data_IF_824857411348
#
_entry.id   IF_824857411348
#
_cell.length_a   1.000
_cell.length_b   1.000
_cell.length_c   1.000
_cell.angle_alpha   90.00
_cell.angle_beta   90.00
_cell.angle_gamma   90.00
#
_symmetry.space_group_name_H-M   'P 1'
#
loop_
_entity.id
_entity.type
_entity.pdbx_description
1 polymer ?
#
# COMPACT_ATOMS: atom_id res chain seq x y z
N UNK A 1 -16.48 -24.41 21.88
CA UNK A 1 -15.17 -23.74 21.02
C UNK A 1 -15.53 -23.07 19.51
N UNK A 2 -14.96 -21.99 19.50
CA UNK A 2 -16.00 -22.19 18.43
C UNK A 2 -14.89 -21.97 17.31
N UNK A 3 -15.02 -23.12 16.45
CA UNK A 3 -14.22 -23.69 15.32
C UNK A 3 -13.90 -22.55 14.11
N UNK A 4 -12.55 -22.42 14.75
CA UNK A 4 -11.60 -21.34 14.00
C UNK A 4 -11.91 -22.58 12.64
N UNK A 5 -12.37 -21.19 11.28
CA UNK A 5 -12.59 -22.37 10.16
C UNK A 5 -11.37 -22.59 9.79
N UNK A 6 -10.96 -23.28 9.27
CA UNK A 6 -9.41 -23.80 8.54
C UNK A 6 -9.76 -23.10 7.10
N UNK A 7 -8.86 -22.18 6.46
CA UNK A 7 -9.11 -21.21 5.12
C UNK A 7 -9.05 -22.55 4.23
N UNK A 8 -9.58 -23.18 3.80
CA UNK A 8 -9.47 -23.79 2.53
C UNK A 8 -8.53 -23.46 1.41
N UNK A 9 -7.65 -24.27 1.39
CA UNK A 9 -7.11 -23.49 -0.05
C UNK A 9 -8.10 -24.20 -1.20
N UNK A 10 -8.80 -23.30 -2.05
CA UNK A 10 -8.95 -23.16 -3.00
C UNK A 10 -7.85 -23.38 -4.11
N UNK A 11 -8.08 -23.86 -5.25
CA UNK A 11 -7.00 -23.93 -6.40
C UNK A 11 -6.66 -22.49 -6.76
N UNK A 12 -6.98 -21.77 -6.61
CA UNK A 12 -7.03 -20.26 -6.97
C UNK A 12 -6.78 -19.33 -6.33
N UNK A 13 -6.23 -19.53 -4.70
CA UNK A 13 -6.02 -18.84 -3.52
C UNK A 13 -4.23 -18.69 -4.22
N UNK A 14 -3.36 -17.50 -4.43
CA UNK A 14 -2.19 -17.35 -4.22
C UNK A 14 -1.84 -17.49 -2.83
N UNK A 15 -0.72 -18.05 -2.75
CA UNK A 15 0.40 -18.45 -1.47
C UNK A 15 1.65 -17.75 -1.40
N UNK A 16 1.65 -17.51 -0.85
CA UNK A 16 3.14 -16.46 -0.70
C UNK A 16 4.44 -16.23 0.60
N UNK A 17 5.30 -16.79 0.85
CA UNK A 17 6.03 -16.49 1.98
C UNK A 17 7.23 -15.46 1.75
N UNK A 18 7.13 -14.23 3.10
CA UNK A 18 7.89 -13.27 2.85
C UNK A 18 8.30 -12.80 3.97
N UNK A 19 9.62 -12.29 3.89
CA UNK A 19 10.35 -11.94 4.63
C UNK A 19 12.06 -11.94 4.29
N UNK A 20 12.82 -10.92 4.60
CA UNK A 20 14.01 -10.49 4.16
C UNK A 20 15.29 -11.50 5.32
N UNK A 21 16.45 -11.40 4.98
CA UNK A 21 16.95 -12.53 5.81
C UNK A 21 17.30 -12.51 7.16
N UNK A 22 16.69 -11.57 7.49
CA UNK A 22 17.16 -10.68 8.93
C UNK A 22 15.59 -10.96 9.82
N UNK A 23 14.41 -11.27 8.82
CA UNK A 23 13.06 -11.22 9.22
C UNK A 23 12.62 -12.37 9.56
N UNK A 24 11.40 -12.47 10.96
CA UNK A 24 10.63 -13.55 10.98
C UNK A 24 9.65 -13.85 9.40
N UNK A 25 9.70 -14.99 9.20
CA UNK A 25 9.12 -15.27 7.97
C UNK A 25 7.10 -15.09 8.30
N UNK A 26 6.60 -14.30 7.21
CA UNK A 26 5.15 -14.63 7.09
C UNK A 26 4.94 -15.32 5.87
N UNK A 27 3.41 -15.80 6.30
CA UNK A 27 2.69 -16.43 5.68
C UNK A 27 1.38 -15.27 4.84
N UNK A 28 1.54 -14.76 3.43
CA UNK A 28 0.59 -14.03 2.67
C UNK A 28 -0.38 -15.05 1.58
N UNK A 29 -1.77 -14.64 2.39
CA UNK A 29 -2.59 -14.89 0.93
C UNK A 29 -3.40 -13.35 0.44
N UNK A 30 -4.10 -13.49 -0.08
CA UNK A 30 -4.36 -12.18 -1.35
C UNK A 30 -4.49 -11.06 0.02
N UNK A 31 -5.82 -11.36 0.93
CA UNK A 31 -6.04 -10.81 1.76
C UNK A 31 -5.55 -10.43 3.79
N UNK A 32 -4.83 -11.31 3.80
CA UNK A 32 -4.59 -11.60 5.20
C UNK A 32 -3.27 -11.73 5.81
N UNK A 33 -2.27 -11.30 6.33
CA UNK A 33 -0.68 -11.49 6.42
C UNK A 33 -1.35 -12.45 7.77
N UNK A 34 -0.40 -13.82 8.01
CA UNK A 34 -0.12 -14.77 9.21
C UNK A 34 1.35 -15.18 9.63
N UNK A 35 1.41 -15.19 11.01
CA UNK A 35 2.49 -15.07 11.48
C UNK A 35 2.88 -16.66 11.68
N UNK A 36 4.43 -16.82 11.10
CA UNK A 36 4.31 -18.60 11.16
C UNK A 36 5.10 -18.93 11.79
N UNK A 37 4.67 -20.04 12.87
CA UNK A 37 5.23 -20.50 14.17
C UNK A 37 5.70 -21.91 14.05
N UNK A 38 6.52 -22.41 14.60
CA UNK A 38 7.20 -23.91 14.55
C UNK A 38 6.82 -24.42 15.75
N UNK A 39 5.52 -25.20 16.04
CA UNK A 39 5.61 -25.90 17.37
C UNK A 39 6.22 -27.25 17.67
N UNK A 40 6.84 -27.72 18.88
CA UNK A 40 6.71 -29.28 18.71
C UNK A 40 5.92 -30.27 19.02
N UNK A 41 5.95 -31.43 18.37
CA UNK A 41 5.14 -31.90 18.82
C UNK A 41 5.72 -33.03 19.93
N UNK A 42 4.57 -33.87 21.29
CA UNK A 42 5.76 -34.71 21.85
C UNK A 42 5.40 -35.75 21.74
N UNK A 43 4.69 -36.40 20.64
CA UNK A 43 3.86 -36.96 19.86
C UNK A 43 4.58 -37.84 18.45
N UNK A 44 4.89 -38.95 18.15
CA UNK A 44 5.58 -39.03 16.52
C UNK A 44 4.44 -39.36 15.77
N UNK A 45 4.00 -38.56 14.50
CA UNK A 45 3.38 -38.37 13.08
C UNK A 45 4.16 -38.67 12.02
N UNK A 46 3.93 -39.67 11.37
CA UNK A 46 4.34 -40.75 10.67
C UNK A 46 3.71 -40.34 9.27
N UNK A 47 4.96 -39.80 8.22
CA UNK A 47 4.50 -39.40 7.00
C UNK A 47 4.39 -40.85 6.14
N UNK A 48 3.11 -41.14 5.87
CA UNK A 48 2.96 -42.43 5.55
C UNK A 48 2.43 -42.55 3.83
N UNK A 49 2.83 -43.02 2.86
CA UNK A 49 2.21 -43.74 1.37
C UNK A 49 2.03 -44.73 1.66
N UNK A 50 0.90 -45.38 0.06
CA UNK A 50 0.86 -46.74 -0.14
C UNK A 50 2.03 -47.10 -1.03
N UNK A 51 2.81 -48.06 -1.16
CA UNK A 51 4.14 -48.21 -2.18
C UNK A 51 3.50 -49.08 -3.47
N UNK A 52 3.97 -48.18 -4.43
CA UNK A 52 3.92 -48.56 -5.88
C UNK A 52 4.02 -50.19 -6.20
N UNK A 53 4.87 -50.84 -5.28
CA UNK A 53 5.68 -51.80 -6.05
C UNK A 53 4.77 -53.88 -6.03
N UNK A 54 3.45 -53.45 -5.61
CA UNK A 54 3.17 -54.31 -5.69
C UNK A 54 1.84 -54.43 -6.61
N UNK A 55 2.62 -55.74 -7.55
CA UNK A 55 1.99 -56.13 -8.85
C UNK A 55 0.93 -57.33 -8.31
N UNK A 56 1.29 -57.67 -6.93
CA UNK A 56 0.55 -59.12 -6.59
C UNK A 56 -0.08 -58.62 -5.43
N UNK A 57 -1.29 -58.99 -5.52
CA UNK A 57 -2.84 -58.99 -4.65
C UNK A 57 -2.72 -59.80 -3.16
N UNK A 58 -2.28 -59.27 -2.41
CA UNK A 58 -3.28 -59.44 -0.74
C UNK A 58 -2.65 -58.26 -0.11
N UNK A 59 -2.00 -57.93 0.40
CA UNK A 59 -1.14 -57.35 1.21
C UNK A 59 -1.06 -55.76 0.78
N UNK A 60 -1.48 -54.48 1.28
CA UNK A 60 -1.51 -53.27 1.30
C UNK A 60 0.08 -52.98 1.87
N UNK A 61 1.18 -52.89 1.37
CA UNK A 61 2.32 -52.08 1.90
C UNK A 61 2.30 -50.65 2.00
N UNK A 62 2.51 -50.23 3.41
CA UNK A 62 3.10 -48.51 3.23
C UNK A 62 4.56 -48.25 3.79
N UNK A 63 4.78 -47.36 2.97
CA UNK A 63 6.43 -46.77 2.93
C UNK A 63 5.97 -45.32 4.18
N UNK A 64 7.27 -45.58 5.13
CA UNK A 64 7.07 -44.18 6.00
C UNK A 64 8.33 -43.67 5.03
N UNK A 65 7.63 -42.12 5.03
CA UNK A 65 8.62 -40.89 4.37
C UNK A 65 9.73 -40.44 5.55
N UNK A 66 8.67 -40.29 6.55
CA UNK A 66 9.23 -39.24 7.39
C UNK A 66 8.57 -39.38 9.00
N UNK A 67 8.95 -38.93 10.07
CA UNK A 67 8.67 -38.98 11.09
C UNK A 67 8.55 -37.08 11.51
N UNK A 68 7.21 -36.62 12.05
CA UNK A 68 7.64 -34.98 11.90
C UNK A 68 7.29 -35.04 13.23
N UNK A 69 8.57 -34.22 14.18
CA UNK A 69 8.74 -33.51 15.53
C UNK A 69 7.98 -32.82 15.79
N UNK A 70 7.37 -31.77 14.48
CA UNK A 70 6.98 -30.52 15.02
C UNK A 70 5.96 -29.98 13.78
N UNK A 71 4.80 -28.94 13.93
CA UNK A 71 4.23 -28.77 12.68
C UNK A 71 4.52 -27.02 12.42
N UNK A 72 4.65 -26.34 11.73
CA UNK A 72 3.88 -25.05 11.44
C UNK A 72 2.46 -24.66 11.58
N UNK A 73 2.17 -23.78 12.60
CA UNK A 73 0.44 -22.93 12.89
C UNK A 73 0.99 -21.87 12.33
N UNK A 74 -0.25 -21.83 11.90
CA UNK A 74 -0.13 -20.27 11.19
C UNK A 74 -0.98 -18.91 11.75
N UNK A 75 -0.62 -18.29 12.55
CA UNK A 75 -1.69 -17.51 13.46
C UNK A 75 -1.90 -15.89 12.73
N UNK A 76 -2.91 -15.18 12.15
CA UNK A 76 -3.05 -14.48 11.67
C UNK A 76 -2.83 -13.08 12.30
N UNK A 77 -1.98 -12.00 11.61
CA UNK A 77 -1.15 -10.78 12.36
C UNK A 77 -1.60 -9.79 11.62
N UNK A 78 -1.23 -8.85 12.10
CA UNK A 78 -1.18 -7.22 11.62
C UNK A 78 -0.57 -7.41 10.62
N UNK A 79 -0.43 -6.54 9.55
CA UNK A 79 0.99 -6.56 8.25
C UNK A 79 1.89 -5.55 9.16
N UNK A 80 2.85 -5.80 8.64
CA UNK A 80 3.90 -5.08 8.93
C UNK A 80 4.34 -3.82 7.81
N UNK A 81 3.59 -2.98 8.38
CA UNK A 81 3.59 -1.50 7.25
C UNK A 81 4.73 -0.49 8.04
N UNK A 82 5.53 -0.55 8.89
CA UNK A 82 5.95 0.25 9.30
C UNK A 82 7.71 0.25 8.70
N UNK A 83 7.93 -0.88 7.47
CA UNK A 83 9.23 -0.54 6.86
C UNK A 83 8.96 -0.37 5.68
N UNK A 84 7.33 0.12 5.43
CA UNK A 84 6.74 0.97 4.29
C UNK A 84 7.16 2.45 4.49
N UNK A 85 6.81 3.00 5.52
CA UNK A 85 7.07 4.04 6.26
C UNK A 85 8.66 4.79 5.93
N UNK A 86 9.49 3.94 6.42
CA UNK A 86 10.79 4.11 5.91
C UNK A 86 11.42 4.29 4.40
N UNK A 87 10.68 3.81 3.77
CA UNK A 87 10.86 3.20 2.76
C UNK A 87 10.50 4.59 1.45
N UNK A 88 9.45 4.82 2.12
CA UNK A 88 8.43 5.96 1.37
C UNK A 88 9.01 7.47 1.92
N UNK A 89 9.43 7.76 3.13
CA UNK A 89 9.82 8.67 3.74
C UNK A 89 11.05 9.15 3.15
N UNK A 90 11.81 8.45 2.52
CA UNK A 90 13.46 8.44 2.04
C UNK A 90 13.48 9.20 1.19
N UNK A 91 12.14 9.62 -0.07
CA UNK A 91 12.31 9.98 -1.33
C UNK A 91 10.83 10.81 -1.65
N UNK A 92 10.78 11.42 -0.80
CA UNK A 92 9.68 12.51 -1.19
C UNK A 92 9.57 13.47 -2.02
N UNK A 93 8.91 13.54 -3.18
CA UNK A 93 8.09 14.41 -4.59
C UNK A 93 8.08 15.34 -4.54
N UNK A 94 8.87 16.47 -4.47
CA UNK A 94 8.93 17.93 -4.01
C UNK A 94 9.04 18.25 -5.52
N UNK A 95 8.49 17.62 -7.13
CA UNK A 95 8.37 18.67 -7.90
C UNK A 95 9.42 18.42 -9.35
N UNK A 96 9.07 18.02 -10.22
CA UNK A 96 9.79 17.72 -11.45
C UNK A 96 11.16 18.50 -11.48
N UNK A 97 11.21 19.74 -11.39
CA UNK A 97 12.32 20.64 -11.22
C UNK A 97 13.29 20.28 -9.70
N UNK A 98 13.00 19.82 -8.53
CA UNK A 98 13.52 19.49 -7.98
C UNK A 98 13.95 18.04 -8.28
N UNK A 99 13.55 16.99 -8.17
CA UNK A 99 13.89 15.50 -8.96
C UNK A 99 15.11 15.66 -10.33
N UNK A 100 14.91 16.37 -10.73
CA UNK A 100 16.47 16.89 -12.27
C UNK A 100 17.57 17.00 -11.34
N UNK A 101 18.07 17.24 -10.12
CA UNK A 101 18.89 17.70 -8.91
C UNK A 101 19.40 16.84 -8.91
N UNK A 102 18.22 15.92 -8.32
CA UNK A 102 18.33 14.56 -7.19
C UNK A 102 18.29 13.36 -8.04
N UNK A 103 19.16 12.61 -8.86
CA UNK A 103 18.98 11.21 -9.20
C UNK A 103 19.60 10.45 -8.43
N UNK A 104 19.73 10.56 -6.77
CA UNK A 104 20.15 8.69 -6.20
C UNK A 104 19.28 8.46 -5.04
N UNK A 105 18.04 8.71 -5.11
CA UNK A 105 16.92 8.07 -4.32
C UNK A 105 16.31 6.46 -5.16
N UNK A 106 16.16 5.43 -3.73
CA UNK A 106 16.31 4.15 -4.10
C UNK A 106 14.37 4.40 -4.01
N UNK A 107 14.04 4.38 -5.64
CA UNK A 107 12.54 4.33 -5.76
C UNK A 107 12.03 2.76 -5.74
N UNK A 108 10.74 2.59 -5.53
CA UNK A 108 10.03 1.63 -5.39
C UNK A 108 8.77 1.20 -6.27
N UNK A 109 9.02 0.03 -7.05
CA UNK A 109 8.02 -0.32 -7.56
C UNK A 109 6.89 -1.23 -7.06
N UNK A 110 5.66 -1.33 -7.60
CA UNK A 110 4.99 -2.41 -6.59
C UNK A 110 5.19 -3.87 -6.51
N UNK A 111 6.44 -4.51 -7.52
CA UNK A 111 6.85 -6.11 -7.09
C UNK A 111 8.29 -5.38 -6.07
N UNK A 112 9.00 -4.40 -6.15
CA UNK A 112 9.75 -3.98 -4.84
C UNK A 112 9.05 -4.33 -3.40
N UNK A 113 7.66 -3.23 -3.30
CA UNK A 113 7.29 -3.27 -2.11
C UNK A 113 6.91 -4.99 -2.02
N UNK A 114 6.10 -5.15 -2.47
CA UNK A 114 5.55 -6.70 -2.49
C UNK A 114 6.56 -7.66 -1.53
N UNK A 115 7.62 -7.49 -1.99
CA UNK A 115 9.11 -8.61 -1.52
C UNK A 115 9.56 -7.74 -0.58
N UNK A 116 9.57 -6.56 -0.09
CA UNK A 116 10.25 -5.76 0.94
C UNK A 116 9.30 -5.68 1.98
N UNK A 117 8.01 -5.37 1.84
CA UNK A 117 7.01 -5.53 2.97
C UNK A 117 5.97 -6.67 3.41
N UNK A 118 6.32 -6.83 4.52
CA UNK A 118 5.42 -8.04 4.95
C UNK A 118 4.17 -8.01 5.23
N UNK A 119 3.50 -7.97 4.35
CA UNK A 119 2.19 -7.58 4.26
C UNK A 119 1.23 -8.37 3.18
N UNK A 120 -0.33 -8.94 2.92
CA UNK A 120 -0.47 -9.24 1.54
C UNK A 120 -1.06 -8.23 0.99
N UNK A 121 -0.89 -8.72 -0.69
CA UNK A 121 -1.27 -7.43 -1.39
C UNK A 121 -2.61 -6.61 -1.33
N UNK A 122 -3.65 -7.01 -0.51
CA UNK A 122 -5.02 -5.96 -0.26
C UNK A 122 -4.25 -5.33 0.72
N UNK A 123 -3.86 -6.07 2.20
CA UNK A 123 -3.29 -4.84 2.92
C UNK A 123 -2.00 -3.80 2.44
N UNK A 124 -1.00 -4.68 1.92
CA UNK A 124 0.29 -3.03 1.47
C UNK A 124 -0.60 -2.07 0.14
N UNK A 125 -2.04 -2.29 -0.63
CA UNK A 125 -2.53 -1.18 -1.09
C UNK A 125 -3.21 -0.44 -0.17
N UNK A 126 -3.73 -1.59 1.05
CA UNK A 126 -4.27 -0.23 2.09
C UNK A 126 -3.93 0.60 2.29
N UNK A 127 -2.34 0.06 3.00
CA UNK A 127 -1.23 1.03 3.67
C UNK A 127 -0.52 1.86 3.18
N UNK A 128 -0.50 1.57 1.25
CA UNK A 128 -0.13 2.83 0.53
C UNK A 128 -1.22 3.72 0.44
N UNK A 129 -2.45 3.58 0.37
CA UNK A 129 -3.86 4.59 0.35
C UNK A 129 -4.02 5.27 1.42
N UNK A 130 -3.83 4.42 3.24
CA UNK A 130 -3.81 5.39 4.25
C UNK A 130 -2.39 6.37 4.17
N UNK A 131 -1.44 6.00 3.74
CA UNK A 131 -0.30 7.35 3.67
C UNK A 131 -0.36 7.89 3.10
N UNK A 132 -1.65 8.00 1.69
CA UNK A 132 -1.63 8.93 0.80
C UNK A 132 -0.45 8.70 -0.02
N UNK A 133 0.15 7.52 -0.43
CA UNK A 133 1.12 7.50 -1.36
C UNK A 133 0.46 7.54 -2.60
N UNK A 134 0.93 7.97 -3.96
CA UNK A 134 0.80 7.81 -5.08
C UNK A 134 1.98 7.88 -5.95
N UNK A 135 1.05 7.18 -7.46
CA UNK A 135 2.07 6.34 -8.58
C UNK A 135 2.91 6.74 -9.44
N UNK A 136 4.55 7.85 -9.27
CA UNK A 136 4.91 8.42 -10.12
C UNK A 136 5.82 7.68 -11.00
N UNK A 137 5.73 7.93 -12.15
CA UNK A 137 6.58 7.27 -13.31
C UNK A 137 6.68 5.53 -13.14
N UNK A 138 5.75 4.90 -12.57
CA UNK A 138 6.03 3.39 -12.05
C UNK A 138 6.51 3.45 -10.75
N UNK A 139 6.84 3.98 -10.10
CA UNK A 139 7.37 3.68 -8.62
C UNK A 139 6.29 4.73 -7.57
N UNK A 140 5.93 3.91 -6.47
CA UNK A 140 5.08 4.50 -5.32
C UNK A 140 6.28 5.74 -4.29
N UNK A 141 5.84 6.65 -4.25
CA UNK A 141 6.28 7.95 -3.47
C UNK A 141 4.85 8.83 -2.84
N UNK A 142 5.13 9.28 -2.00
CA UNK A 142 4.63 10.68 -0.88
C UNK A 142 5.48 11.88 -1.50
N UNK A 143 4.37 12.79 -1.62
CA UNK A 143 4.26 13.97 -1.72
C UNK A 143 4.83 14.91 -0.73
N UNK A 144 6.05 15.76 -1.25
CA UNK A 144 6.10 16.75 0.26
C UNK A 144 5.60 17.45 0.91
N UNK A 145 5.19 17.90 1.89
CA UNK A 145 4.29 18.62 2.70
C UNK A 145 4.03 20.40 1.67
N UNK A 146 5.07 20.81 1.53
CA UNK A 146 5.49 22.14 0.52
C UNK A 146 4.68 21.68 -0.40
N UNK A 147 5.57 20.83 -1.80
CA UNK A 147 4.68 20.53 -2.80
C UNK A 147 3.97 20.76 -2.60
N UNK A 148 2.93 19.79 -1.65
CA UNK A 148 1.59 19.56 -1.73
C UNK A 148 0.51 20.52 -1.76
N UNK A 149 1.20 21.66 -0.61
CA UNK A 149 0.71 22.79 -0.40
C UNK A 149 0.50 23.52 -1.79
N UNK A 150 1.46 23.73 -2.51
CA UNK A 150 1.96 24.39 -3.39
C UNK A 150 0.54 24.21 -4.76
N UNK A 151 0.55 22.74 -4.76
CA UNK A 151 -0.68 21.99 -5.84
C UNK A 151 -1.75 22.45 -5.57
N UNK A 152 -1.75 22.52 -3.70
CA UNK A 152 -3.48 22.55 -3.65
C UNK A 152 -3.71 24.37 -3.49
N UNK A 153 -3.17 25.10 -3.50
CA UNK A 153 -2.93 26.25 -3.37
C UNK A 153 -3.23 27.03 -5.50
N UNK A 154 -2.07 26.19 -5.90
CA UNK A 154 -2.55 26.37 -7.40
C UNK A 154 -4.17 26.39 -7.95
N UNK A 155 -4.16 24.97 -7.68
CA UNK A 155 -5.64 24.39 -7.61
C UNK A 155 -6.40 25.43 -7.57
N UNK A 156 -6.78 26.01 -5.92
CA UNK A 156 -7.76 26.58 -5.60
C UNK A 156 -7.70 27.87 -6.81
N UNK A 157 -6.29 28.55 -6.66
CA UNK A 157 -6.10 29.86 -7.49
C UNK A 157 -6.59 29.67 -8.97
N UNK A 158 -6.32 28.44 -9.35
CA UNK A 158 -6.62 28.38 -11.21
C UNK A 158 -8.30 28.54 -11.04
N UNK A 159 -8.67 27.45 -10.32
CA UNK A 159 -10.21 27.42 -10.04
C UNK A 159 -11.00 28.53 -10.00
N UNK A 160 -10.69 29.33 -9.13
CA UNK A 160 -11.36 30.53 -9.04
C UNK A 160 -11.07 31.37 -9.79
N UNK A 161 -10.21 31.11 -10.64
CA UNK A 161 -9.57 32.46 -11.79
C UNK A 161 -10.32 32.04 -12.97
N UNK A 162 -10.72 30.87 -13.16
CA UNK A 162 -11.49 30.33 -14.32
C UNK A 162 -13.05 30.12 -14.30
N UNK A 163 -13.26 30.82 -12.85
CA UNK A 163 -15.07 30.16 -12.20
C UNK A 163 -15.12 29.15 -12.09
N UNK A 164 -14.30 28.32 -11.81
CA UNK A 164 -14.50 26.92 -11.82
C UNK A 164 -15.37 26.67 -10.79
N UNK A 165 -16.48 26.03 -10.52
CA UNK A 165 -17.58 25.42 -8.85
C UNK A 165 -15.95 24.56 -8.12
N UNK A 166 -15.80 24.71 -6.52
CA UNK A 166 -14.83 24.25 -5.77
C UNK A 166 -15.37 22.72 -5.75
N UNK A 167 -16.81 22.89 -5.49
CA UNK A 167 -17.83 21.61 -5.63
C UNK A 167 -18.51 20.82 -6.48
N UNK A 168 -17.85 20.95 -7.58
CA UNK A 168 -18.00 20.15 -9.00
C UNK A 168 -16.84 20.25 -9.53
N UNK A 169 -15.40 20.21 -9.60
CA UNK A 169 -14.34 20.37 -10.26
C UNK A 169 -14.24 18.99 -11.14
N UNK A 170 -14.14 19.25 -12.56
CA UNK A 170 -13.59 17.90 -13.47
C UNK A 170 -12.10 18.22 -13.76
N UNK A 171 -11.83 16.80 -13.44
CA UNK A 171 -10.38 16.61 -13.74
C UNK A 171 -9.72 16.90 -14.91
N UNK A 172 -10.88 16.77 -16.12
CA UNK A 172 -9.82 17.17 -17.52
C UNK A 172 -9.68 18.61 -17.12
N UNK A 173 -10.35 19.82 -16.99
CA UNK A 173 -10.24 20.85 -16.59
C UNK A 173 -9.08 21.35 -15.31
N UNK A 174 -9.24 20.79 -14.30
CA UNK A 174 -7.95 21.27 -13.55
C UNK A 174 -6.52 20.62 -13.77
N UNK A 175 -6.43 19.48 -14.59
CA UNK A 175 -5.42 19.05 -15.21
C UNK A 175 -4.56 19.77 -16.29
N UNK A 176 -5.79 20.71 -17.35
CA UNK A 176 -5.28 21.55 -18.27
C UNK A 176 -4.88 22.55 -17.77
N UNK A 177 -5.41 22.98 -16.56
CA UNK A 177 -5.46 24.25 -16.38
C UNK A 177 -3.86 24.34 -15.49
N UNK A 178 -3.84 23.04 -14.46
CA UNK A 178 -2.59 23.22 -13.68
C UNK A 178 -1.34 22.50 -14.58
N UNK A 179 -1.53 22.28 -16.17
CA UNK A 179 -0.75 21.80 -17.10
C UNK A 179 0.25 23.13 -17.06
N UNK A 180 0.15 24.28 -17.45
CA UNK A 180 0.23 25.94 -17.19
C UNK A 180 1.69 25.82 -16.00
N UNK A 181 1.44 25.01 -15.15
CA UNK A 181 2.61 25.38 -13.64
C UNK A 181 3.38 23.93 -13.40
N UNK A 182 3.57 23.16 -15.18
CA UNK A 182 4.32 21.75 -15.08
C UNK A 182 3.59 21.08 -13.98
N UNK A 183 2.64 20.72 -13.26
CA UNK A 183 2.25 19.93 -12.73
C UNK A 183 1.59 18.72 -13.58
N UNK A 184 1.86 17.33 -13.40
CA UNK A 184 1.36 16.60 -13.94
C UNK A 184 -0.21 15.64 -13.32
N UNK A 185 -1.25 15.78 -14.62
CA UNK A 185 -2.61 15.34 -14.25
C UNK A 185 -2.66 14.05 -13.25
N UNK A 186 -1.32 12.76 -13.04
CA UNK A 186 -1.28 11.94 -12.10
C UNK A 186 -1.58 12.44 -10.41
N UNK A 187 -1.04 13.98 -10.21
CA UNK A 187 -0.29 14.57 -9.34
C UNK A 187 -2.43 15.82 -8.95
N UNK A 188 -2.04 16.29 -9.74
CA UNK A 188 -3.83 16.69 -9.61
C UNK A 188 -5.32 15.99 -9.41
N UNK A 189 -4.68 14.40 -9.87
CA UNK A 189 -5.91 13.52 -9.34
C UNK A 189 -5.52 13.32 -8.27
N UNK A 190 -4.09 13.04 -7.68
CA UNK A 190 -4.08 12.48 -6.58
C UNK A 190 -4.56 13.65 -5.50
N UNK A 191 -4.40 14.80 -5.56
CA UNK A 191 -4.58 16.29 -4.86
C UNK A 191 -6.31 16.85 -4.63
N UNK A 192 -7.01 16.15 -5.93
CA UNK A 192 -8.79 15.82 -5.70
C UNK A 192 -9.09 15.16 -5.36
N UNK A 193 -8.43 13.98 -5.09
CA UNK A 193 -8.48 13.10 -4.33
C UNK A 193 -8.67 12.89 -2.82
N UNK A 194 -7.65 13.55 -1.83
CA UNK A 194 -7.05 13.75 -0.40
C UNK A 194 -7.93 14.86 -0.07
N UNK A 195 -8.14 15.85 -0.91
CA UNK A 195 -8.80 17.16 -0.41
C UNK A 195 -10.73 16.84 -0.54
N UNK A 196 -11.39 16.22 -1.44
CA UNK A 196 -12.46 15.98 -1.77
C UNK A 196 -13.12 14.67 -1.05
N UNK A 197 -14.44 14.24 -0.92
CA UNK A 197 -15.39 13.86 -0.10
C UNK A 197 -15.39 12.54 -1.05
N UNK A 198 -16.06 11.29 -0.63
CA UNK A 198 -16.16 10.54 -1.98
C UNK A 198 -17.64 10.05 -2.19
N UNK A 199 -17.39 10.86 -3.51
CA UNK A 199 -18.51 10.84 -4.26
C UNK A 199 -18.85 9.53 -4.96
N UNK A 200 -20.25 9.47 -6.02
CA UNK A 200 -20.84 8.68 -6.79
C UNK A 200 -19.79 8.66 -7.64
N UNK A 201 -18.99 7.54 -8.21
CA UNK A 201 -18.37 7.47 -9.07
C UNK A 201 -16.65 7.14 -8.80
N UNK A 202 -15.89 7.19 -7.86
CA UNK A 202 -15.35 7.20 -7.23
C UNK A 202 -14.92 5.93 -7.31
N UNK A 203 -14.10 5.96 -8.13
CA UNK A 203 -12.97 4.24 -8.75
C UNK A 203 -11.86 4.45 -8.27
N UNK A 204 -11.29 2.94 -8.32
CA UNK A 204 -9.66 2.95 -7.56
C UNK A 204 -8.78 3.59 -8.65
N UNK A 205 -7.47 4.23 -8.23
CA UNK A 205 -6.55 5.02 -9.07
C UNK A 205 -6.57 4.19 -10.40
N UNK A 206 -5.97 2.72 -10.24
CA UNK A 206 -5.79 2.24 -11.25
C UNK A 206 -7.52 2.14 -12.62
N UNK A 207 -8.31 2.48 -12.21
CA UNK A 207 -9.95 2.42 -13.10
C UNK A 207 -10.61 3.73 -12.99
N UNK A 208 -10.25 5.00 -12.86
CA UNK A 208 -10.59 6.26 -12.88
C UNK A 208 -10.96 6.38 -14.32
N UNK A 209 -11.73 7.61 -15.49
CA UNK A 209 -11.74 7.86 -16.41
C UNK A 209 -11.48 9.68 -15.91
N UNK A 210 -10.97 10.64 -17.05
CA UNK A 210 -10.76 11.48 -17.18
C UNK A 210 -12.05 12.70 -16.92
N UNK A 211 -13.43 11.72 -16.92
CA UNK A 211 -14.73 12.84 -16.19
C UNK A 211 -14.90 12.38 -15.09
N UNK A 212 -13.78 12.22 -14.21
CA UNK A 212 -14.33 12.20 -12.86
C UNK A 212 -14.43 13.48 -11.89
N UNK A 213 -15.39 14.11 -11.29
CA UNK A 213 -15.60 15.13 -11.15
C UNK A 213 -15.61 14.91 -9.27
N UNK A 214 -14.68 16.11 -9.24
CA UNK A 214 -14.40 15.95 -7.61
C UNK A 214 -14.86 17.46 -6.73
N UNK A 215 -15.62 17.25 -5.49
CA UNK A 215 -16.38 18.12 -4.28
C UNK A 215 -15.23 18.56 -3.69
N UNK A 216 -14.39 19.36 -3.39
CA UNK A 216 -13.07 19.89 -2.23
C UNK A 216 -14.11 19.97 -1.01
N UNK A 217 -13.89 19.13 -0.18
CA UNK A 217 -14.17 19.05 1.47
C UNK A 217 -13.21 19.99 2.21
N UNK A 218 -13.86 21.60 2.55
CA UNK A 218 -13.68 22.41 2.84
C UNK A 218 -13.28 22.09 4.65
N UNK A 219 -13.50 20.70 5.44
CA UNK A 219 -12.73 20.12 6.63
C UNK A 219 -11.55 19.40 5.71
N UNK A 220 -11.39 19.39 5.21
CA UNK A 220 -9.88 18.36 4.72
C UNK A 220 -8.76 19.82 4.52
N UNK A 221 -9.67 21.00 3.71
CA UNK A 221 -8.59 21.84 3.00
C UNK A 221 -8.11 22.79 4.60
N UNK A 222 -9.19 22.63 5.38
CA UNK A 222 -8.90 23.39 6.61
C UNK A 222 -8.39 23.15 7.65
N UNK A 223 -8.03 21.56 7.61
CA UNK A 223 -7.38 20.87 8.24
C UNK A 223 -5.99 20.93 7.88
N UNK A 224 -5.89 20.81 6.79
CA UNK A 224 -4.63 20.76 6.24
C UNK A 224 -3.82 21.90 6.03
N UNK A 225 -3.79 22.98 5.83
CA UNK A 225 -3.72 24.58 6.55
C UNK A 225 -3.48 24.49 7.28
N UNK A 226 -4.34 24.26 8.33
CA UNK A 226 -4.37 24.40 10.05
C UNK A 226 -3.11 23.82 10.09
N UNK A 227 -2.99 22.29 9.98
CA UNK A 227 -2.00 21.82 10.31
C UNK A 227 -0.56 22.18 9.57
N UNK A 228 -0.59 22.78 8.69
CA UNK A 228 0.62 22.85 7.87
C UNK A 228 1.09 24.87 9.07
N UNK A 229 0.23 25.48 9.28
CA UNK A 229 0.55 26.72 10.39
C UNK A 229 0.74 26.12 11.81
N UNK A 230 0.19 25.37 12.20
CA UNK A 230 0.94 24.68 13.48
C UNK A 230 2.27 24.15 13.30
N UNK A 231 2.65 23.40 12.44
CA UNK A 231 4.15 22.91 11.94
C UNK A 231 5.03 23.92 11.65
N UNK A 232 4.65 25.10 11.25
CA UNK A 232 5.29 26.00 10.94
C UNK A 232 5.45 27.06 12.01
N UNK A 233 4.84 26.98 12.74
CA UNK A 233 4.72 27.60 14.20
C UNK A 233 5.78 27.01 15.22
N UNK A 234 5.61 26.08 15.18
CA UNK A 234 6.34 24.39 16.38
C UNK A 234 7.48 25.21 15.59
N UNK A 235 8.53 25.28 14.55
CA UNK A 235 9.87 24.97 13.67
C UNK A 235 10.63 26.42 14.56
N UNK A 236 9.51 27.65 14.24
CA UNK A 236 9.97 29.08 14.66
C UNK A 236 10.28 29.09 16.40
N UNK A 237 9.32 28.31 17.33
CA UNK A 237 9.88 28.48 18.22
C UNK A 237 10.80 27.69 18.57
N UNK A 238 11.41 26.60 18.23
CA UNK A 238 12.14 25.53 18.22
C UNK A 238 13.84 26.42 17.77
N UNK A 239 13.74 27.30 17.03
CA UNK A 239 14.81 28.19 16.49
C UNK A 239 14.70 29.55 17.53
N UNK A 240 14.02 29.42 18.08
CA UNK A 240 13.80 30.59 19.14
C UNK A 240 15.00 30.33 20.15
N UNK A 241 14.57 29.37 20.58
CA UNK A 241 15.70 28.66 22.12
C UNK A 241 16.81 28.18 21.72
#
# INVERSE_FOLDING_TARGET
PPQKKTPRLNSSSSLSIKGLPDDDAVLCTNDTTYAVRNVQLSNSLLLISPSSDNADDSEQTWSVHDNLSSIIELVPCLPRLERLNYLLDTNLYAGYEAESQHSQASLYTWEDLQTLVQASDAELRKGLRDRNAILIDGHYRLLHPVYFHTVLDTLITSATAEDMPLEALRLVDCSRSLQEHDIPPEIVRHCLRSFSDPGEGWKQEDEGNDDEVYALSEVKVCQFLGLRLLTAERVRTMFMR
#
